data_IF_339301900476
#
_entry.id   IF_339301900476
#
_cell.length_a   1.000
_cell.length_b   1.000
_cell.length_c   1.000
_cell.angle_alpha   90.00
_cell.angle_beta   90.00
_cell.angle_gamma   90.00
#
_symmetry.space_group_name_H-M   'P 1'
#
loop_
_entity.id
_entity.type
_entity.pdbx_description
1 polymer ?
#
# COMPACT_ATOMS: atom_id res chain seq x y z
N UNK A 1 19.61 -4.57 -14.89
CA UNK A 1 18.63 -5.24 -14.90
C UNK A 1 17.39 -4.65 -14.26
N UNK A 2 16.44 -5.48 -15.01
CA UNK A 2 14.74 -4.79 -14.51
C UNK A 2 14.15 -5.05 -13.64
N UNK A 3 13.75 -4.74 -12.23
CA UNK A 3 13.23 -5.14 -11.52
C UNK A 3 11.66 -5.39 -11.40
N UNK A 4 10.75 -6.11 -11.46
CA UNK A 4 9.40 -5.32 -10.58
C UNK A 4 9.21 -5.39 -9.74
N UNK A 5 8.91 -4.27 -9.20
CA UNK A 5 8.57 -4.08 -7.35
C UNK A 5 7.13 -3.16 -7.16
N UNK A 6 6.48 -3.88 -6.33
CA UNK A 6 5.14 -3.78 -5.80
C UNK A 6 5.34 -2.66 -4.66
N UNK A 7 4.78 -1.27 -4.46
CA UNK A 7 4.95 -0.81 -3.22
C UNK A 7 3.51 -0.64 -2.78
N UNK A 8 3.35 -1.38 -1.78
CA UNK A 8 1.89 -2.17 -0.98
C UNK A 8 1.99 -0.96 -0.14
N UNK A 9 1.18 0.39 0.21
CA UNK A 9 0.72 1.64 0.69
C UNK A 9 -0.81 1.49 1.81
N UNK A 10 -0.73 1.24 2.97
CA UNK A 10 -1.76 1.24 3.76
C UNK A 10 -1.60 2.51 4.48
N UNK A 11 -3.35 2.87 5.03
CA UNK A 11 -3.32 3.67 5.99
C UNK A 11 -3.17 3.29 7.43
N UNK A 12 -2.34 4.17 8.00
CA UNK A 12 -1.83 3.83 9.89
C UNK A 12 -2.96 3.23 10.41
N UNK A 13 -2.65 2.24 11.12
CA UNK A 13 -3.67 1.76 11.78
C UNK A 13 -4.88 2.61 13.00
N UNK A 14 -4.51 3.53 13.86
CA UNK A 14 -4.47 4.23 14.55
C UNK A 14 -5.53 5.46 13.91
N UNK A 15 -5.43 5.96 12.51
CA UNK A 15 -5.83 6.95 11.77
C UNK A 15 -7.66 6.01 11.27
N UNK A 16 -8.27 7.68 11.15
CA UNK A 16 -9.66 7.24 10.52
C UNK A 16 -9.36 6.50 9.58
N UNK A 17 -10.19 5.82 8.71
CA UNK A 17 -10.71 5.50 7.23
C UNK A 17 -11.65 5.37 6.67
N UNK A 18 -11.82 6.38 6.21
CA UNK A 18 -13.41 7.03 5.73
C UNK A 18 -13.59 5.83 4.30
N UNK A 19 -12.90 5.60 3.52
CA UNK A 19 -12.22 4.57 2.67
C UNK A 19 -13.35 3.10 2.74
N UNK A 20 -12.46 2.68 3.70
CA UNK A 20 -12.91 1.61 4.49
C UNK A 20 -13.81 1.47 4.93
N UNK A 21 -14.26 2.37 6.13
CA UNK A 21 -15.90 2.70 6.69
C UNK A 21 -16.69 2.44 5.98
N UNK A 22 -16.71 2.94 4.87
CA UNK A 22 -17.92 3.24 3.21
C UNK A 22 -18.05 1.82 2.86
N UNK A 23 -16.62 1.10 2.70
CA UNK A 23 -16.72 0.01 1.97
C UNK A 23 -17.69 -1.06 3.09
N UNK A 24 -17.20 -1.21 4.55
CA UNK A 24 -17.65 -2.44 5.38
C UNK A 24 -19.22 -1.90 5.56
N UNK A 25 -19.11 -0.94 5.22
CA UNK A 25 -20.68 -0.17 5.59
C UNK A 25 -21.58 -1.01 4.40
N UNK A 26 -20.92 -0.94 3.20
CA UNK A 26 -21.51 -1.87 1.76
C UNK A 26 -21.51 -2.92 1.93
N UNK A 27 -20.50 -3.56 2.29
CA UNK A 27 -20.51 -5.25 2.92
C UNK A 27 -22.00 -5.33 3.53
N UNK A 28 -21.93 -4.93 4.75
CA UNK A 28 -23.26 -5.48 5.51
C UNK A 28 -24.29 -5.25 4.96
N UNK A 29 -24.45 -4.05 4.41
CA UNK A 29 -26.15 -3.81 3.69
C UNK A 29 -26.14 -4.99 2.61
N UNK A 30 -25.05 -6.17 1.87
CA UNK A 30 -25.12 -6.81 1.49
C UNK A 30 -24.86 -8.45 2.17
N UNK A 31 -25.23 -8.11 3.40
CA UNK A 31 -25.55 -9.12 4.01
C UNK A 31 -24.01 -9.96 4.54
N UNK A 32 -23.10 -9.49 4.55
CA UNK A 32 -21.87 -9.82 4.74
C UNK A 32 -21.69 -9.60 5.83
N UNK A 33 -22.42 -10.16 7.41
CA UNK A 33 -22.57 -9.26 8.47
C UNK A 33 -21.15 -9.67 9.60
N UNK A 34 -20.25 -11.54 8.62
CA UNK A 34 -18.94 -11.24 9.20
C UNK A 34 -17.57 -10.82 8.95
N UNK A 35 -17.53 -9.66 8.07
CA UNK A 35 -16.69 -9.01 8.05
C UNK A 35 -16.85 -7.54 9.51
N UNK A 36 -15.82 -7.34 9.95
CA UNK A 36 -15.51 -6.59 11.08
C UNK A 36 -15.13 -5.37 10.72
N UNK A 37 -13.82 -5.52 9.78
CA UNK A 37 -13.32 -4.47 9.39
C UNK A 37 -12.56 -4.25 8.13
N UNK A 38 -12.55 -3.51 7.62
CA UNK A 38 -11.80 -3.42 6.17
C UNK A 38 -11.18 -1.89 5.97
N UNK A 39 -9.88 -1.95 5.37
CA UNK A 39 -8.98 -1.10 5.17
C UNK A 39 -8.35 -0.85 3.57
N UNK A 40 -9.04 0.37 3.12
CA UNK A 40 -8.52 0.42 2.17
C UNK A 40 -6.71 1.40 1.62
N UNK A 41 -6.05 0.17 0.91
CA UNK A 41 -4.83 0.78 0.74
C UNK A 41 -4.59 0.94 -0.87
N UNK A 42 -3.61 0.98 -1.41
CA UNK A 42 -3.14 0.99 -2.71
C UNK A 42 -2.06 -0.02 -3.29
N UNK A 43 -1.70 -0.41 -4.47
CA UNK A 43 -1.07 -0.83 -4.86
C UNK A 43 0.04 -0.42 -6.10
N UNK A 44 1.18 0.45 -5.85
CA UNK A 44 1.97 1.09 -6.64
C UNK A 44 3.16 -0.50 -7.20
N UNK A 45 2.79 -0.56 -8.76
CA UNK A 45 4.21 -1.60 -9.75
C UNK A 45 4.78 -0.56 -10.29
N UNK A 46 6.16 -0.77 -9.78
CA UNK A 46 7.11 0.08 -10.40
C UNK A 46 8.17 -1.17 -11.32
N UNK A 47 8.60 -0.79 -12.51
CA UNK A 47 9.61 -1.37 -13.19
C UNK A 47 11.28 -0.18 -12.60
N UNK A 48 12.41 -0.80 -12.13
CA UNK A 48 13.27 -0.16 -11.35
C UNK A 48 14.49 -0.70 -11.98
N UNK A 49 14.94 -0.24 -12.90
CA UNK A 49 16.57 -0.30 -13.72
C UNK A 49 17.19 -0.47 -12.45
N UNK A 50 18.48 -1.27 -12.36
CA UNK A 50 19.59 -1.11 -10.77
C UNK A 50 20.43 -2.07 -11.43
N UNK A 51 21.55 -2.05 -10.66
CA UNK A 51 22.44 -3.15 -10.26
C UNK A 51 21.97 -4.87 -10.39
N UNK A 52 21.43 -4.29 -8.96
CA UNK A 52 21.34 -5.61 -7.75
C UNK A 52 19.80 -5.00 -7.41
N UNK A 53 19.03 -6.25 -6.56
CA UNK A 53 17.89 -6.43 -5.96
C UNK A 53 17.78 -5.07 -5.10
N UNK A 54 18.91 -5.10 -3.99
CA UNK A 54 19.37 -4.23 -3.29
C UNK A 54 19.30 -3.00 -3.38
N UNK A 55 19.89 -2.53 -4.59
CA UNK A 55 19.49 -1.21 -5.36
C UNK A 55 18.24 -1.20 -5.69
N UNK A 56 17.63 -1.70 -6.48
CA UNK A 56 16.32 -1.60 -6.73
C UNK A 56 15.06 -0.97 -5.21
N UNK A 57 15.25 -2.25 -4.63
CA UNK A 57 14.55 -1.84 -3.45
C UNK A 57 15.06 -0.70 -2.83
N UNK A 58 16.14 0.36 -2.67
CA UNK A 58 16.65 1.02 -2.10
C UNK A 58 15.69 2.45 -2.77
N UNK A 59 16.28 2.38 -3.97
CA UNK A 59 15.63 3.23 -5.32
C UNK A 59 13.87 3.23 -4.76
N UNK A 60 13.06 2.32 -4.36
CA UNK A 60 11.97 2.04 -4.41
C UNK A 60 11.23 2.67 -2.97
N UNK A 61 12.02 2.42 -2.03
CA UNK A 61 12.15 2.48 -0.47
C UNK A 61 12.14 4.42 -0.42
N UNK A 62 13.52 5.11 -1.35
CA UNK A 62 13.31 6.35 -1.34
C UNK A 62 12.04 7.09 -2.48
N UNK A 63 11.54 6.27 -3.39
CA UNK A 63 10.65 6.75 -3.95
C UNK A 63 9.18 6.74 -3.32
N UNK A 64 9.08 5.59 -2.05
CA UNK A 64 7.82 5.72 -1.47
C UNK A 64 7.88 7.03 -0.56
N UNK A 65 9.00 6.98 0.26
CA UNK A 65 9.17 8.28 1.42
C UNK A 65 9.13 10.18 0.69
N UNK A 66 9.34 9.25 -0.83
CA UNK A 66 9.45 11.19 -0.73
C UNK A 66 8.12 11.49 -1.82
N UNK A 67 7.32 10.66 -2.72
CA UNK A 67 6.35 10.62 -3.24
C UNK A 67 4.99 9.70 -2.86
N UNK A 68 5.16 8.64 -3.03
CA UNK A 68 4.32 7.36 -3.35
C UNK A 68 3.35 7.16 -1.76
N UNK A 69 4.15 7.59 -0.60
CA UNK A 69 3.19 7.38 0.35
C UNK A 69 3.50 8.60 1.65
N UNK A 70 2.07 8.72 1.78
CA UNK A 70 2.38 9.90 2.76
C UNK A 70 2.63 9.49 4.37
N UNK A 71 3.87 10.10 4.74
CA UNK A 71 4.63 9.36 5.76
C UNK A 71 3.50 9.45 7.33
N UNK A 72 2.63 10.83 6.91
CA UNK A 72 1.78 10.99 8.37
C UNK A 72 0.93 10.24 8.60
N UNK A 73 0.40 9.60 7.52
CA UNK A 73 -1.15 9.18 7.48
C UNK A 73 -1.22 7.53 7.00
N UNK A 74 0.63 7.43 6.09
CA UNK A 74 0.25 6.30 5.86
C UNK A 74 1.48 5.40 5.96
N UNK A 75 1.68 4.09 6.01
CA UNK A 75 3.20 3.10 5.84
C UNK A 75 2.80 2.08 4.67
N UNK A 76 4.22 1.60 3.93
CA UNK A 76 4.68 1.20 3.37
C UNK A 76 5.26 0.08 3.21
N UNK A 77 5.47 -0.76 1.78
CA UNK A 77 5.67 -2.25 2.17
C UNK A 77 6.57 -2.30 0.70
N UNK A 78 7.91 -2.69 0.38
CA UNK A 78 8.77 -2.52 -0.43
C UNK A 78 8.53 -4.57 -0.96
N UNK A 79 8.20 -4.83 -2.34
CA UNK A 79 7.92 -6.43 -2.38
C UNK A 79 8.95 -6.56 -3.41
N UNK A 80 10.04 -6.94 -4.28
CA UNK A 80 10.21 -7.60 -5.56
C UNK A 80 9.63 -8.67 -6.15
N UNK A 81 9.34 -8.70 -6.82
CA UNK A 81 8.47 -9.58 -7.55
C UNK A 81 9.33 -10.91 -8.58
#
# INVERSE_FOLDING_TARGET
MIYQVQIKVMPLKDLLDPQGKAVLDGLHNLGLSGIQDVRVGKNINLQIEAVDEAAAVAIATEASKQLLANAVMEYFEVVVL
#
